data_IF_598321163732
#
_entry.id   IF_598321163732
#
_cell.length_a   1.000
_cell.length_b   1.000
_cell.length_c   1.000
_cell.angle_alpha   90.00
_cell.angle_beta   90.00
_cell.angle_gamma   90.00
#
_symmetry.space_group_name_H-M   'P 1'
#
loop_
_entity.id
_entity.type
_entity.pdbx_description
1 polymer ?
#
# COMPACT_ATOMS: atom_id res chain seq x y z
N UNK A 1 -1.30 -18.72 -18.67
CA UNK A 1 0.02 -19.70 -18.37
C UNK A 1 0.90 -18.76 -17.35
N UNK A 2 1.65 -17.88 -17.79
CA UNK A 2 2.23 -16.72 -17.62
C UNK A 2 1.92 -15.55 -16.41
N UNK A 3 0.99 -15.48 -16.58
CA UNK A 3 0.23 -14.67 -14.84
C UNK A 3 -0.10 -15.61 -13.80
N UNK A 4 -0.38 -16.86 -14.16
CA UNK A 4 -0.30 -17.87 -12.96
C UNK A 4 1.10 -17.70 -12.37
N UNK A 5 2.04 -18.47 -13.07
CA UNK A 5 3.53 -18.54 -12.38
C UNK A 5 4.24 -17.36 -11.86
N UNK A 6 3.34 -16.30 -12.16
CA UNK A 6 3.80 -14.50 -11.53
C UNK A 6 3.55 -14.43 -10.06
N UNK A 7 2.05 -15.12 -10.36
CA UNK A 7 0.88 -15.30 -9.05
C UNK A 7 1.52 -15.50 -8.10
N UNK A 8 1.57 -17.08 -8.48
CA UNK A 8 2.65 -18.55 -7.67
C UNK A 8 3.94 -17.35 -6.88
N UNK A 9 5.24 -17.26 -7.89
CA UNK A 9 5.98 -16.60 -7.33
C UNK A 9 5.83 -15.33 -6.43
N UNK A 10 4.92 -14.37 -6.75
CA UNK A 10 4.59 -13.80 -5.31
C UNK A 10 4.07 -13.94 -4.38
N UNK A 11 3.04 -14.60 -4.13
CA UNK A 11 2.35 -15.56 -3.38
C UNK A 11 3.84 -15.86 -2.14
N UNK A 12 5.13 -16.69 -2.74
CA UNK A 12 5.69 -17.22 -2.21
C UNK A 12 6.80 -16.22 -1.50
N UNK A 13 7.19 -14.86 -2.07
CA UNK A 13 7.43 -14.30 -1.73
C UNK A 13 6.98 -13.54 -0.65
N UNK A 14 5.62 -12.92 -0.62
CA UNK A 14 4.71 -12.53 0.67
C UNK A 14 4.79 -13.16 1.87
N UNK A 15 3.98 -14.85 1.17
CA UNK A 15 4.51 -15.62 2.59
C UNK A 15 5.88 -15.62 3.08
N UNK A 16 6.85 -15.77 2.98
CA UNK A 16 8.44 -15.55 3.01
C UNK A 16 8.33 -14.62 4.21
N UNK A 17 8.07 -12.86 3.41
CA UNK A 17 7.99 -11.72 4.25
C UNK A 17 6.84 -11.84 5.39
N UNK A 18 5.92 -12.44 5.37
CA UNK A 18 5.20 -12.13 6.45
C UNK A 18 5.62 -13.24 7.82
N UNK A 19 5.98 -14.12 7.49
CA UNK A 19 6.62 -15.20 8.35
C UNK A 19 7.83 -14.87 9.06
N UNK A 20 8.95 -14.14 8.16
CA UNK A 20 9.77 -13.13 8.83
C UNK A 20 9.73 -12.24 9.99
N UNK A 21 8.57 -11.70 9.20
CA UNK A 21 8.29 -10.15 10.11
C UNK A 21 7.05 -11.02 11.00
N UNK A 22 6.00 -11.66 11.16
CA UNK A 22 5.70 -12.66 12.48
C UNK A 22 6.22 -13.10 13.25
N UNK A 23 7.81 -13.77 13.38
CA UNK A 23 8.80 -13.99 13.94
C UNK A 23 9.39 -13.01 14.37
N UNK A 24 9.47 -11.95 13.91
CA UNK A 24 10.43 -10.54 14.88
C UNK A 24 9.46 -10.11 15.89
N UNK A 25 10.14 -10.62 17.21
CA UNK A 25 9.40 -10.60 18.55
C UNK A 25 8.86 -8.91 19.14
N UNK A 26 9.01 -8.24 17.56
CA UNK A 26 9.01 -6.35 17.67
C UNK A 26 8.08 -6.08 16.43
N UNK A 27 7.82 -6.71 15.89
CA UNK A 27 7.13 -6.71 14.83
C UNK A 27 5.59 -6.79 15.19
N UNK A 28 4.34 -5.89 15.75
CA UNK A 28 2.96 -6.44 15.63
C UNK A 28 2.01 -6.24 14.68
N UNK A 29 1.98 -6.12 13.79
CA UNK A 29 1.09 -6.67 12.33
C UNK A 29 2.19 -6.02 11.31
N UNK A 30 1.78 -6.80 9.70
CA UNK A 30 2.01 -6.25 8.42
C UNK A 30 0.37 -6.23 7.70
N UNK A 31 0.77 -6.08 6.92
CA UNK A 31 -0.84 -5.59 5.93
C UNK A 31 0.27 -4.96 4.39
N UNK A 32 -0.25 -6.24 3.40
CA UNK A 32 -0.05 -5.98 2.03
C UNK A 32 -0.79 -4.95 1.71
N UNK A 33 -0.44 -4.08 0.72
CA UNK A 33 -0.80 -2.81 0.03
C UNK A 33 -0.65 -3.07 -1.62
N UNK A 34 -1.27 -2.21 -2.52
CA UNK A 34 -0.95 -2.02 -3.78
C UNK A 34 -1.57 -3.35 -4.75
N UNK A 35 -1.55 -3.40 -5.89
CA UNK A 35 -1.83 -4.30 -6.73
C UNK A 35 -1.87 -5.64 -6.32
N UNK A 36 -1.02 -6.20 -5.69
CA UNK A 36 -1.14 -7.77 -4.86
C UNK A 36 -2.10 -7.75 -3.74
N UNK A 37 -2.95 -6.47 -3.24
CA UNK A 37 -3.84 -6.47 -2.31
C UNK A 37 -4.93 -6.87 -2.72
N UNK A 38 -5.05 -6.85 -4.43
CA UNK A 38 -6.76 -6.53 -4.70
C UNK A 38 -6.32 -7.84 -6.19
N UNK A 39 -5.49 -7.99 -6.51
CA UNK A 39 -5.52 -9.40 -8.00
C UNK A 39 -5.25 -8.42 -8.86
N UNK A 40 -4.72 -6.97 -9.08
CA UNK A 40 -4.87 -6.32 -10.44
C UNK A 40 -3.04 -6.14 -10.44
N UNK A 41 -2.44 -7.99 -10.83
CA UNK A 41 -1.13 -7.54 -10.58
C UNK A 41 -0.74 -7.46 -12.01
N UNK A 42 0.17 -6.94 -12.63
CA UNK A 42 0.87 -6.85 -13.77
C UNK A 42 2.36 -6.96 -13.40
N UNK A 43 3.20 -6.90 -14.58
CA UNK A 43 4.81 -7.37 -14.71
C UNK A 43 5.71 -6.82 -14.02
N UNK A 44 4.91 -4.77 -13.68
CA UNK A 44 5.65 -4.16 -12.85
C UNK A 44 5.52 -3.72 -11.96
N UNK A 45 4.22 -4.69 -10.96
CA UNK A 45 3.93 -4.26 -9.52
C UNK A 45 5.17 -4.90 -9.02
N UNK A 46 5.09 -4.01 -7.67
CA UNK A 46 5.73 -4.19 -6.56
C UNK A 46 4.76 -4.83 -5.65
N UNK A 47 5.67 -5.50 -4.75
CA UNK A 47 5.14 -6.34 -3.27
C UNK A 47 5.11 -5.21 -2.51
N UNK A 48 3.79 -4.06 -2.09
CA UNK A 48 4.05 -3.39 -1.24
C UNK A 48 4.05 -3.96 0.16
N UNK A 49 4.73 -4.09 1.45
CA UNK A 49 4.78 -4.46 2.72
C UNK A 49 4.33 -3.13 3.26
N UNK A 50 3.42 -2.83 4.08
CA UNK A 50 3.49 -2.07 5.98
C UNK A 50 3.87 -2.64 7.07
N UNK A 51 4.90 -2.57 7.72
CA UNK A 51 5.16 -3.60 9.36
C UNK A 51 4.88 -2.33 9.68
N UNK A 52 4.00 -2.91 11.36
CA UNK A 52 4.16 -2.12 12.43
C UNK A 52 4.54 -2.82 13.00
N UNK A 53 5.98 -1.89 14.21
CA UNK A 53 6.62 -2.30 15.07
C UNK A 53 6.06 -1.54 16.31
N UNK A 54 6.53 -1.99 17.35
CA UNK A 54 6.63 -1.18 19.03
C UNK A 54 7.34 0.09 18.82
N UNK A 55 6.76 1.08 19.94
CA UNK A 55 7.17 2.90 19.88
C UNK A 55 8.58 2.70 20.28
N UNK A 56 9.61 1.76 20.47
CA UNK A 56 10.47 1.77 21.05
C UNK A 56 11.76 1.49 19.77
N UNK A 57 11.15 1.01 18.81
CA UNK A 57 11.65 1.07 17.64
C UNK A 57 12.33 1.98 16.73
N UNK A 58 13.69 1.91 16.59
CA UNK A 58 14.71 2.57 16.48
C UNK A 58 15.25 2.55 14.91
N UNK A 59 14.72 1.51 14.39
CA UNK A 59 15.50 1.24 12.80
C UNK A 59 15.29 1.99 12.04
N UNK A 60 15.47 1.67 10.59
CA UNK A 60 14.88 2.17 9.36
C UNK A 60 13.65 2.43 8.70
N UNK A 61 13.13 3.14 8.47
CA UNK A 61 11.64 3.67 8.05
C UNK A 61 11.39 2.74 7.31
N UNK A 62 12.19 2.05 6.05
CA UNK A 62 11.86 1.37 5.06
C UNK A 62 13.10 0.78 4.15
N UNK A 63 12.89 -0.37 3.00
CA UNK A 63 13.63 -1.33 2.50
C UNK A 63 12.58 -1.25 1.40
N UNK A 64 13.88 -1.25 0.21
CA UNK A 64 13.67 -1.76 -1.09
C UNK A 64 14.53 -3.17 -1.47
N UNK A 65 13.81 -3.86 -1.71
CA UNK A 65 14.47 -5.19 -1.70
C UNK A 65 14.16 -5.70 -3.22
N UNK A 66 15.10 -6.60 -3.36
CA UNK A 66 14.90 -7.09 -4.84
C UNK A 66 15.02 -8.86 -4.62
N UNK A 67 14.21 -9.47 -4.92
CA UNK A 67 13.72 -11.07 -4.63
C UNK A 67 13.49 -11.76 -5.95
N UNK A 68 13.47 -12.69 -6.44
CA UNK A 68 13.34 -13.40 -7.34
C UNK A 68 13.06 -12.61 -8.68
N UNK A 69 13.68 -11.53 -9.03
CA UNK A 69 13.53 -10.63 -9.37
C UNK A 69 12.02 -9.25 -9.86
N UNK A 70 11.24 -9.39 -8.46
CA UNK A 70 10.19 -8.34 -7.46
C UNK A 70 10.74 -7.59 -7.05
N UNK A 71 10.57 -6.09 -7.23
CA UNK A 71 10.64 -5.49 -6.15
C UNK A 71 9.92 -5.20 -4.94
N UNK A 72 10.27 -5.39 -4.05
CA UNK A 72 9.39 -5.45 -2.75
C UNK A 72 10.10 -4.29 -1.65
N UNK A 73 9.03 -3.18 -1.74
CA UNK A 73 8.71 -2.04 -0.72
C UNK A 73 8.35 -2.12 0.62
N UNK A 74 8.65 -2.63 1.44
CA UNK A 74 8.88 -2.98 2.97
C UNK A 74 9.06 -1.42 3.60
N UNK A 75 7.61 -0.64 4.51
CA UNK A 75 8.22 0.33 4.88
C UNK A 75 7.86 -0.27 6.30
N UNK A 76 8.24 0.65 7.29
CA UNK A 76 8.21 0.38 9.07
C UNK A 76 7.99 1.72 9.33
N UNK A 77 6.94 1.49 10.38
CA UNK A 77 6.04 2.44 11.15
C UNK A 77 6.70 1.72 12.78
N UNK A 78 6.40 2.75 13.59
CA UNK A 78 6.19 2.78 14.86
C UNK A 78 4.64 2.46 15.25
N UNK A 79 4.23 1.70 16.20
CA UNK A 79 2.74 1.88 16.65
C UNK A 79 1.85 2.85 16.63
N UNK A 80 2.40 4.31 17.05
CA UNK A 80 1.71 5.05 17.79
C UNK A 80 1.83 5.94 16.10
N UNK A 81 3.27 6.15 15.78
CA UNK A 81 2.99 6.53 14.33
C UNK A 81 2.06 6.18 13.14
N UNK A 82 1.68 4.49 13.08
CA UNK A 82 1.02 3.96 12.57
C UNK A 82 0.05 4.21 12.51
N UNK A 83 -1.14 4.77 13.89
CA UNK A 83 -2.12 4.90 14.46
C UNK A 83 -2.67 6.32 14.06
N UNK A 84 -1.77 7.20 14.43
CA UNK A 84 -1.12 8.66 13.18
C UNK A 84 -1.95 8.29 12.38
N UNK A 85 -0.72 7.81 11.54
CA UNK A 85 -1.24 7.70 9.82
C UNK A 85 -2.54 7.55 8.99
N UNK A 86 -3.03 6.29 9.74
CA UNK A 86 -4.17 5.98 9.77
C UNK A 86 -5.93 6.73 10.40
N UNK A 87 -5.40 7.12 11.95
CA UNK A 87 -6.43 7.75 12.69
C UNK A 87 -6.91 9.47 12.22
N UNK A 88 -5.66 9.91 11.47
CA UNK A 88 -5.87 11.20 10.99
C UNK A 88 -6.54 11.33 9.71
N UNK A 89 -7.27 9.79 9.50
CA UNK A 89 -8.00 9.77 8.32
C UNK A 89 -8.92 10.76 7.53
N UNK A 90 -8.16 11.67 7.08
CA UNK A 90 -8.41 12.36 5.84
C UNK A 90 -9.04 11.33 4.68
N UNK A 91 -10.45 11.27 4.18
CA UNK A 91 -10.97 10.49 2.94
C UNK A 91 -10.31 10.66 2.22
N UNK A 92 -9.56 12.25 1.80
CA UNK A 92 -8.65 12.84 1.05
C UNK A 92 -7.22 11.98 0.46
N UNK A 93 -7.14 11.46 1.77
CA UNK A 93 -5.25 11.11 1.79
C UNK A 93 -5.18 9.85 0.90
N UNK A 94 -4.26 9.67 0.12
CA UNK A 94 -3.72 9.02 -0.95
C UNK A 94 -3.57 7.28 0.05
N UNK A 95 -2.98 7.35 1.39
CA UNK A 95 -2.89 6.37 1.85
C UNK A 95 -3.47 5.47 2.58
N UNK A 96 -4.52 6.68 3.37
CA UNK A 96 -6.21 6.01 3.42
C UNK A 96 -6.77 4.86 2.28
N UNK A 97 -6.96 5.52 0.87
CA UNK A 97 -7.28 4.78 0.38
C UNK A 97 -6.29 3.66 -0.30
N UNK A 98 -4.85 3.46 0.06
CA UNK A 98 -4.44 2.28 -0.27
C UNK A 98 -4.85 1.29 0.56
N UNK A 99 -4.83 2.03 2.20
CA UNK A 99 -5.51 0.70 2.92
C UNK A 99 -6.89 0.04 3.20
N UNK A 100 -8.08 1.25 2.35
CA UNK A 100 -9.17 0.55 2.25
C UNK A 100 -9.25 -1.03 1.11
N UNK A 101 -8.34 -0.97 0.73
CA UNK A 101 -7.91 -2.31 -0.43
C UNK A 101 -6.30 -3.35 0.14
N UNK A 102 -6.30 -3.04 1.09
CA UNK A 102 -5.05 -3.48 1.97
C UNK A 102 -5.41 -4.87 2.44
N UNK A 103 -4.69 -5.78 2.68
CA UNK A 103 -4.57 -7.00 2.51
C UNK A 103 -3.98 -7.55 3.89
N UNK A 104 -5.07 -7.20 5.11
CA UNK A 104 -3.81 -8.29 6.60
C UNK A 104 -2.98 -9.27 6.23
N UNK A 105 -1.72 -9.20 6.63
CA UNK A 105 -0.92 -10.50 6.52
C UNK A 105 -1.10 -10.94 7.81
N UNK A 106 -1.06 -10.38 9.18
CA UNK A 106 -1.26 -11.12 10.65
C UNK A 106 -1.40 -9.37 11.18
N UNK A 107 -1.99 -9.97 12.08
CA UNK A 107 -1.91 -8.80 13.38
C UNK A 107 -1.91 -9.28 14.93
N UNK A 108 -1.04 -8.59 16.00
CA UNK A 108 -0.64 -9.55 17.10
C UNK A 108 -1.80 -8.29 18.19
N UNK A 109 -2.32 -7.36 17.48
CA UNK A 109 -3.28 -6.43 18.74
C UNK A 109 -4.36 -6.01 17.80
N UNK A 110 -5.34 -6.02 18.27
CA UNK A 110 -6.95 -6.12 18.36
C UNK A 110 -7.36 -4.89 18.01
N UNK A 111 -6.33 -3.47 18.66
CA UNK A 111 -6.97 -2.21 18.02
C UNK A 111 -6.64 -1.93 16.96
N UNK A 112 -5.49 -2.43 16.63
CA UNK A 112 -4.94 -2.36 15.11
C UNK A 112 -5.88 -3.32 13.78
N UNK A 113 -6.29 -4.12 14.27
CA UNK A 113 -7.92 -4.84 13.49
C UNK A 113 -8.78 -4.28 13.70
N UNK A 114 -9.08 -3.34 14.24
CA UNK A 114 -10.28 -2.29 14.50
C UNK A 114 -10.46 -1.81 13.42
N UNK A 115 -8.97 -0.53 13.60
CA UNK A 115 -8.45 0.40 13.00
C UNK A 115 -8.37 -0.04 11.41
N UNK A 116 -8.17 -1.04 10.88
CA UNK A 116 -7.78 -1.41 9.06
C UNK A 116 -9.08 -2.11 9.28
N UNK A 117 -9.80 -2.50 10.12
CA UNK A 117 -11.50 -2.75 9.40
C UNK A 117 -12.24 -1.92 9.10
N UNK A 118 -12.25 -0.50 10.09
CA UNK A 118 -12.82 0.87 9.57
C UNK A 118 -12.40 1.61 8.50
N UNK A 119 -11.12 1.41 8.24
CA UNK A 119 -10.31 2.10 6.86
C UNK A 119 -11.05 1.24 5.99
N UNK A 120 -11.43 -0.24 5.68
CA UNK A 120 -11.93 -0.74 4.47
C UNK A 120 -13.46 -0.59 4.78
N UNK A 121 -14.14 0.30 5.48
CA UNK A 121 -15.40 0.40 5.25
C UNK A 121 -15.64 1.63 4.95
N UNK A 122 -15.45 2.42 3.37
CA UNK A 122 -15.67 3.48 2.55
C UNK A 122 -17.01 3.08 2.42
N UNK A 123 -17.63 4.60 2.60
CA UNK A 123 -18.80 4.36 2.52
C UNK A 123 -19.32 4.76 0.99
N UNK A 124 -20.51 4.80 0.38
CA UNK A 124 -20.78 4.90 -1.22
C UNK A 124 -20.40 6.31 -1.43
N UNK A 125 -21.08 7.02 -0.95
CA UNK A 125 -20.84 8.77 -0.91
C UNK A 125 -19.61 8.94 -1.31
N UNK A 126 -18.38 8.45 0.04
CA UNK A 126 -16.84 8.75 0.03
C UNK A 126 -16.29 7.87 -1.46
N UNK A 127 -17.05 6.87 -2.13
CA UNK A 127 -16.72 6.49 -3.28
C UNK A 127 -17.02 7.36 -4.65
N UNK A 128 -17.93 7.88 -4.56
CA UNK A 128 -18.49 8.80 -5.67
C UNK A 128 -17.56 9.86 -5.73
N UNK A 129 -17.33 10.72 -4.70
CA UNK A 129 -16.38 11.85 -4.12
C UNK A 129 -15.44 11.29 -5.17
N UNK A 130 -14.97 10.44 -4.24
CA UNK A 130 -13.64 10.08 -4.81
C UNK A 130 -13.20 9.54 -6.27
N UNK A 131 -14.28 8.89 -6.97
CA UNK A 131 -14.41 8.98 -8.19
C UNK A 131 -13.73 10.43 -9.16
N UNK A 132 -14.98 11.03 -8.60
CA UNK A 132 -15.13 12.49 -9.42
C UNK A 132 -13.73 13.62 -8.60
N UNK A 133 -13.01 13.20 -7.56
CA UNK A 133 -11.42 13.76 -7.57
C UNK A 133 -10.73 13.05 -8.77
N UNK A 134 -10.51 12.12 -8.05
CA UNK A 134 -9.43 11.09 -9.08
C UNK A 134 -10.17 11.21 -10.85
N UNK A 135 -10.69 11.67 -11.04
CA UNK A 135 -11.31 12.37 -12.81
C UNK A 135 -11.01 13.35 -12.78
N UNK A 136 -11.31 14.21 -11.94
CA UNK A 136 -10.69 15.67 -12.00
C UNK A 136 -9.29 15.57 -11.93
N UNK A 137 -8.42 15.18 -11.53
CA UNK A 137 -7.22 14.66 -11.44
C UNK A 137 -6.49 14.23 -12.58
N UNK A 138 -7.09 13.61 -13.22
CA UNK A 138 -6.31 12.88 -14.44
C UNK A 138 -6.68 13.88 -15.81
N UNK A 139 -8.01 14.35 -15.56
CA UNK A 139 -8.11 14.90 -16.64
C UNK A 139 -7.21 16.34 -16.48
N UNK A 140 -7.07 17.53 -15.20
CA UNK A 140 -5.64 18.29 -14.92
C UNK A 140 -4.37 17.49 -15.60
N UNK A 141 -3.94 16.27 -15.26
CA UNK A 141 -2.71 16.11 -15.43
C UNK A 141 -2.18 15.68 -17.32
N UNK A 142 -3.66 15.10 -17.66
CA UNK A 142 -3.74 15.02 -19.40
C UNK A 142 -3.33 16.08 -19.73
N UNK A 143 -4.39 17.27 -19.41
CA UNK A 143 -4.31 18.58 -19.72
C UNK A 143 -2.77 19.46 -20.08
N UNK A 144 -1.89 19.37 -19.04
CA UNK A 144 -1.25 19.31 -18.63
C UNK A 144 0.10 19.25 -19.14
N UNK A 145 -0.09 17.59 -19.64
CA UNK A 145 1.06 17.13 -19.97
C UNK A 145 1.16 16.92 -21.48
N UNK A 146 -0.45 17.11 -22.53
CA UNK A 146 -0.46 18.18 -23.99
C UNK A 146 -0.09 19.50 -23.56
N UNK A 147 -0.38 19.74 -22.92
CA UNK A 147 0.26 21.51 -22.74
C UNK A 147 1.87 21.39 -23.10
N UNK A 148 2.16 20.88 -22.52
CA UNK A 148 3.97 20.30 -22.34
C UNK A 148 4.25 20.21 -23.23
N UNK A 149 3.85 18.98 -23.98
CA UNK A 149 4.54 18.15 -25.59
C UNK A 149 4.30 19.51 -26.53
N UNK A 150 2.98 20.22 -26.51
CA UNK A 150 2.73 21.31 -27.34
C UNK A 150 3.81 22.11 -27.35
N UNK A 151 4.07 22.44 -25.93
CA UNK A 151 5.49 23.53 -25.80
C UNK A 151 6.87 23.03 -26.22
N UNK A 152 7.01 21.55 -26.06
CA UNK A 152 8.35 21.31 -26.83
C UNK A 152 8.32 20.82 -28.19
N UNK A 153 7.59 20.53 -28.92
CA UNK A 153 7.42 20.53 -30.14
C UNK A 153 7.26 21.59 -30.67
N UNK A 154 7.40 23.16 -30.58
CA UNK A 154 7.03 24.30 -30.55
C UNK A 154 8.35 25.00 -30.53
N UNK A 155 9.57 24.52 -29.85
CA UNK A 155 10.88 25.19 -29.48
C UNK A 155 11.96 24.25 -30.13
#
# INVERSE_FOLDING_TARGET
>A
MENQTLREQCNAIIERISDMLYHDGKCIAAYLLGSFSHDAIWEWSDIQVEAVYDDDYRGKTGYRLYEDGMCVALNLHTLTGFRTFIGNGNVDDFLWKAFSKGRKLFSKDSLLDELFDDAYHIGALDRQREMLLGFSGAVYYLNKAEKNLYVKENL
#
